data_IF_224769458114
#
_entry.id   IF_224769458114
#
_cell.length_a   1.000
_cell.length_b   1.000
_cell.length_c   1.000
_cell.angle_alpha   90.00
_cell.angle_beta   90.00
_cell.angle_gamma   90.00
#
_symmetry.space_group_name_H-M   'P 1'
#
loop_
_entity.id
_entity.type
_entity.pdbx_description
1 polymer ?
#
# COMPACT_ATOMS: atom_id res chain seq x y z
N UNK A 1 40.73 9.21 -35.88
CA UNK A 1 40.91 7.43 -35.43
C UNK A 1 39.71 7.22 -33.84
N UNK A 2 38.28 7.32 -34.41
CA UNK A 2 37.66 6.56 -35.04
C UNK A 2 37.38 4.92 -34.77
N UNK A 3 36.52 4.54 -34.58
CA UNK A 3 35.98 3.10 -34.23
C UNK A 3 34.67 3.25 -32.89
N UNK A 4 33.83 3.27 -32.82
CA UNK A 4 32.61 2.86 -33.82
C UNK A 4 32.17 1.47 -33.71
N UNK A 5 31.68 0.87 -32.99
CA UNK A 5 31.14 -0.53 -33.04
C UNK A 5 29.45 -0.63 -32.89
N UNK A 6 28.57 -0.53 -33.95
CA UNK A 6 27.69 -1.04 -33.86
C UNK A 6 27.05 -2.84 -34.07
N UNK A 7 26.44 -3.36 -33.64
CA UNK A 7 25.75 -4.19 -33.77
C UNK A 7 24.15 -4.17 -34.07
N UNK A 8 24.33 -4.58 -35.15
CA UNK A 8 22.64 -4.19 -36.26
C UNK A 8 22.81 -5.91 -36.26
N UNK A 9 21.18 -6.00 -35.82
CA UNK A 9 20.54 -7.59 -36.54
C UNK A 9 19.16 -6.89 -37.12
N UNK A 10 18.77 -7.55 -38.05
CA UNK A 10 17.94 -7.08 -38.93
C UNK A 10 16.33 -7.48 -38.62
N UNK A 11 15.30 -6.71 -39.43
CA UNK A 11 13.61 -6.44 -39.13
C UNK A 11 13.97 -7.45 -40.43
N UNK A 12 12.81 -8.60 -40.09
CA UNK A 12 11.86 -8.96 -40.99
C UNK A 12 9.89 -9.18 -40.37
N UNK A 13 9.41 -8.64 -40.95
CA UNK A 13 7.71 -8.68 -40.71
C UNK A 13 6.63 -9.85 -40.50
N UNK A 14 6.44 -9.74 -39.46
CA UNK A 14 5.42 -11.14 -38.84
C UNK A 14 3.96 -10.76 -39.81
N UNK A 15 3.66 -11.81 -40.36
CA UNK A 15 2.35 -11.43 -41.33
C UNK A 15 1.52 -12.37 -40.52
N UNK A 16 -0.05 -11.07 -40.94
CA UNK A 16 -1.68 -11.92 -40.49
C UNK A 16 -1.89 -13.29 -40.95
N UNK A 17 -2.11 -14.09 -40.04
CA UNK A 17 -2.91 -15.71 -40.74
C UNK A 17 -3.91 -15.43 -39.47
N UNK A 18 -5.04 -15.33 -39.90
CA UNK A 18 -6.34 -15.79 -39.38
C UNK A 18 -6.34 -17.08 -39.22
N UNK A 19 -6.84 -17.57 -38.43
CA UNK A 19 -6.87 -18.90 -37.93
C UNK A 19 -8.84 -19.39 -37.81
N UNK A 20 -9.09 -19.81 -38.24
CA UNK A 20 -10.45 -20.72 -38.51
C UNK A 20 -10.37 -22.08 -37.97
N UNK A 21 -10.23 -22.91 -37.20
CA UNK A 21 -10.99 -24.30 -37.50
C UNK A 21 -11.82 -24.35 -36.36
N UNK A 22 -12.79 -25.04 -36.45
CA UNK A 22 -14.07 -25.47 -35.36
C UNK A 22 -13.66 -26.72 -34.87
N UNK A 23 -13.31 -27.10 -33.66
CA UNK A 23 -13.45 -28.31 -33.04
C UNK A 23 -14.95 -29.19 -32.21
N UNK A 24 -15.41 -29.84 -32.84
CA UNK A 24 -16.22 -30.04 -32.87
C UNK A 24 -15.84 -31.63 -32.03
N UNK A 25 -16.85 -31.76 -30.61
CA UNK A 25 -16.51 -32.67 -29.75
C UNK A 25 -18.32 -32.76 -29.17
N UNK A 26 -18.09 -34.38 -29.89
CA UNK A 26 -19.63 -35.18 -29.71
C UNK A 26 -19.47 -36.05 -28.23
N UNK A 27 -20.34 -36.50 -27.94
CA UNK A 27 -20.65 -37.10 -26.70
C UNK A 27 -20.50 -37.21 -25.35
N UNK A 28 -21.92 -37.50 -24.71
CA UNK A 28 -22.28 -38.24 -23.90
C UNK A 28 -23.28 -37.81 -22.76
N UNK A 29 -24.49 -38.30 -22.90
CA UNK A 29 -25.43 -39.30 -21.66
C UNK A 29 -26.55 -37.98 -20.96
N UNK A 30 -27.38 -38.17 -21.14
CA UNK A 30 -28.21 -38.77 -20.54
C UNK A 30 -29.13 -37.86 -19.94
N UNK A 31 -30.37 -37.44 -19.55
CA UNK A 31 -31.43 -37.12 -18.36
C UNK A 31 -32.32 -36.32 -18.68
N UNK A 32 -33.30 -36.04 -19.45
CA UNK A 32 -34.62 -35.71 -19.41
C UNK A 32 -35.51 -36.01 -18.43
N UNK A 33 -36.34 -34.89 -18.03
CA UNK A 33 -37.48 -34.64 -17.49
C UNK A 33 -38.16 -33.73 -18.21
N UNK A 34 -39.36 -34.02 -18.63
CA UNK A 34 -40.49 -33.72 -19.58
C UNK A 34 -41.00 -32.82 -19.10
N UNK A 35 -41.86 -31.59 -19.77
CA UNK A 35 -43.06 -31.22 -20.10
C UNK A 35 -43.32 -30.46 -21.41
N UNK A 36 -44.30 -31.29 -22.23
CA UNK A 36 -45.17 -31.10 -23.38
C UNK A 36 -46.10 -29.66 -22.84
N UNK A 37 -46.40 -29.15 -24.05
CA UNK A 37 -46.86 -29.47 -25.26
C UNK A 37 -47.58 -27.99 -26.32
N UNK A 38 -47.04 -27.95 -27.39
CA UNK A 38 -48.01 -26.80 -28.45
C UNK A 38 -49.01 -27.49 -28.45
N UNK A 39 -50.34 -26.84 -29.44
CA UNK A 39 -49.40 -26.79 -30.87
C UNK A 39 -50.18 -25.35 -31.77
N UNK A 40 -49.85 -25.53 -32.89
CA UNK A 40 -50.24 -25.67 -34.11
C UNK A 40 -51.09 -24.88 -34.31
N UNK A 41 -51.00 -23.85 -36.00
CA UNK A 41 -51.61 -23.39 -36.53
C UNK A 41 -52.08 -24.34 -37.43
N UNK A 42 -53.29 -23.96 -38.43
CA UNK A 42 -54.05 -24.64 -39.75
C UNK A 42 -54.82 -23.60 -40.27
N UNK A 43 -55.00 -24.10 -41.51
CA UNK A 43 -55.31 -22.95 -42.56
C UNK A 43 -56.52 -23.04 -42.89
N UNK A 44 -57.49 -21.74 -43.52
CA UNK A 44 -58.31 -21.86 -43.86
C UNK A 44 -58.39 -21.40 -45.48
N UNK A 45 -58.91 -21.78 -46.29
CA UNK A 45 -59.80 -21.91 -47.34
C UNK A 45 -60.01 -20.50 -47.75
N UNK A 46 -59.32 -20.22 -49.33
CA UNK A 46 -60.21 -19.31 -49.92
C UNK A 46 -61.62 -19.58 -50.02
N UNK A 47 -61.91 -18.07 -50.53
CA UNK A 47 -63.55 -17.84 -50.54
C UNK A 47 -63.13 -16.31 -51.41
N UNK A 48 -63.33 -16.39 -52.78
CA UNK A 48 -63.67 -15.47 -53.48
C UNK A 48 -64.92 -14.61 -53.02
N UNK A 49 -64.25 -12.92 -53.30
CA UNK A 49 -65.75 -11.97 -52.76
C UNK A 49 -65.42 -11.30 -53.69
N UNK A 50 -66.38 -11.11 -55.06
CA UNK A 50 -65.93 -9.94 -55.88
C UNK A 50 -67.10 -9.10 -54.92
N UNK A 51 -66.10 -7.66 -54.89
CA UNK A 51 -66.67 -6.33 -54.63
C UNK A 51 -67.06 -5.64 -55.83
N UNK A 52 -68.22 -5.09 -56.21
CA UNK A 52 -69.04 -4.32 -56.91
C UNK A 52 -68.60 -2.36 -55.97
N UNK A 53 -67.33 -2.15 -56.93
CA UNK A 53 -67.18 -0.54 -56.41
C UNK A 53 -67.93 0.26 -57.25
N UNK A 54 -68.71 0.65 -56.11
CA UNK A 54 -69.91 2.35 -56.15
C UNK A 54 -68.58 3.72 -56.00
N UNK A 55 -68.29 4.06 -56.97
CA UNK A 55 -67.32 5.11 -57.17
C UNK A 55 -67.79 6.05 -56.47
N UNK A 56 -69.09 6.66 -55.97
CA UNK A 56 -69.74 7.68 -55.24
C UNK A 56 -69.22 7.47 -53.65
N UNK A 57 -69.21 6.55 -53.09
CA UNK A 57 -68.59 6.07 -52.02
C UNK A 57 -67.28 5.89 -51.47
N UNK A 58 -66.48 5.56 -52.36
CA UNK A 58 -64.85 5.90 -52.10
C UNK A 58 -64.28 7.59 -52.09
N UNK A 59 -65.44 8.28 -52.87
CA UNK A 59 -64.92 9.59 -52.86
C UNK A 59 -65.50 10.33 -51.76
N UNK A 60 -66.46 10.02 -50.95
CA UNK A 60 -67.04 10.50 -49.96
C UNK A 60 -66.25 10.37 -48.62
N UNK A 61 -66.00 8.75 -48.17
CA UNK A 61 -65.11 8.17 -47.51
C UNK A 61 -63.36 9.04 -47.92
N UNK A 62 -63.13 9.21 -48.76
CA UNK A 62 -62.00 9.80 -49.38
C UNK A 62 -61.42 11.20 -48.69
N UNK A 63 -62.59 12.13 -48.65
CA UNK A 63 -63.09 13.46 -48.09
C UNK A 63 -63.47 13.39 -46.67
N UNK A 64 -63.70 12.25 -45.91
CA UNK A 64 -63.87 12.60 -44.58
C UNK A 64 -63.04 11.78 -43.93
N UNK A 65 -61.97 10.89 -44.50
CA UNK A 65 -60.47 10.57 -43.91
C UNK A 65 -59.50 11.29 -43.76
N UNK A 66 -59.82 12.49 -45.26
CA UNK A 66 -58.77 13.65 -45.18
C UNK A 66 -59.05 14.90 -44.32
N UNK A 67 -60.20 15.28 -43.95
CA UNK A 67 -60.99 15.98 -42.89
C UNK A 67 -60.32 15.58 -41.67
N UNK A 68 -60.01 14.04 -41.34
CA UNK A 68 -60.56 13.52 -39.83
C UNK A 68 -58.48 13.85 -40.15
N UNK A 69 -57.87 13.66 -40.83
CA UNK A 69 -56.39 13.64 -40.53
C UNK A 69 -55.91 15.10 -40.44
N UNK A 70 -56.71 16.68 -40.65
CA UNK A 70 -56.28 17.59 -39.99
C UNK A 70 -56.74 17.82 -38.91
N UNK A 71 -57.55 16.95 -38.09
CA UNK A 71 -57.39 17.12 -36.75
C UNK A 71 -56.96 16.36 -35.63
N UNK A 72 -55.52 15.76 -35.83
CA UNK A 72 -54.95 15.36 -35.37
C UNK A 72 -53.65 16.48 -35.05
N UNK A 73 -53.41 16.36 -33.44
CA UNK A 73 -52.75 17.87 -32.50
C UNK A 73 -51.00 17.38 -33.26
N UNK A 74 -50.73 18.06 -34.10
CA UNK A 74 -49.73 18.50 -34.40
C UNK A 74 -48.75 17.77 -33.18
N UNK A 75 -48.05 16.78 -33.41
CA UNK A 75 -47.30 16.04 -32.90
C UNK A 75 -46.15 16.91 -33.06
N UNK A 76 -45.96 17.30 -31.71
CA UNK A 76 -44.29 18.31 -31.43
C UNK A 76 -43.67 17.35 -31.48
N UNK A 77 -42.41 17.13 -32.73
CA UNK A 77 -41.43 16.28 -32.71
C UNK A 77 -40.59 16.50 -31.25
N UNK A 78 -40.21 15.73 -30.49
CA UNK A 78 -39.82 15.29 -29.05
C UNK A 78 -38.94 16.59 -29.13
N UNK A 79 -37.67 17.79 -28.71
CA UNK A 79 -37.19 18.49 -28.75
C UNK A 79 -36.34 16.89 -28.62
N UNK A 80 -34.86 17.46 -29.65
CA UNK A 80 -34.07 16.20 -29.73
C UNK A 80 -33.45 15.92 -28.80
N UNK A 81 -33.53 14.92 -28.44
CA UNK A 81 -32.82 14.03 -26.91
C UNK A 81 -31.33 14.40 -27.33
N UNK A 82 -30.69 14.64 -26.70
CA UNK A 82 -29.12 15.19 -26.56
C UNK A 82 -28.53 13.44 -26.71
N UNK A 83 -28.13 12.89 -27.84
CA UNK A 83 -27.83 11.57 -27.91
C UNK A 83 -26.28 11.44 -27.46
N UNK A 84 -26.16 10.21 -27.43
CA UNK A 84 -24.12 9.98 -27.26
C UNK A 84 -23.41 10.05 -28.27
N UNK A 85 -23.85 10.07 -29.53
CA UNK A 85 -23.20 10.66 -30.67
C UNK A 85 -22.97 12.02 -30.68
N UNK A 86 -23.96 13.02 -30.44
CA UNK A 86 -23.60 14.47 -30.22
C UNK A 86 -22.52 15.06 -29.48
N UNK A 87 -22.46 14.14 -28.60
CA UNK A 87 -21.58 14.71 -27.59
C UNK A 87 -19.62 13.86 -28.83
N UNK A 88 -19.82 12.38 -29.12
CA UNK A 88 -18.41 12.05 -29.46
C UNK A 88 -17.96 12.61 -31.04
N UNK A 89 -18.78 13.03 -31.66
CA UNK A 89 -18.50 13.83 -32.96
C UNK A 89 -17.96 15.29 -33.01
N UNK A 90 -18.18 15.89 -31.47
CA UNK A 90 -16.88 17.07 -31.31
C UNK A 90 -15.69 16.39 -30.53
N UNK A 91 -15.71 15.60 -29.14
CA UNK A 91 -14.73 14.87 -28.39
C UNK A 91 -14.44 14.16 -29.12
N UNK A 92 -14.10 12.93 -29.92
CA UNK A 92 -13.91 11.82 -30.19
C UNK A 92 -12.27 12.31 -31.71
N UNK A 93 -12.20 13.26 -31.73
CA UNK A 93 -11.21 13.69 -32.68
C UNK A 93 -10.62 15.07 -31.80
N UNK A 94 -8.99 14.99 -32.32
CA UNK A 94 -8.30 16.10 -31.62
C UNK A 94 -8.12 17.04 -33.03
N UNK A 95 -8.86 18.01 -32.24
CA UNK A 95 -8.55 19.85 -33.75
C UNK A 95 -7.64 20.55 -33.19
N UNK A 96 -6.72 20.72 -34.00
CA UNK A 96 -5.79 21.50 -34.09
C UNK A 96 -6.52 22.93 -33.26
N UNK A 97 -6.20 24.35 -32.37
CA UNK A 97 -6.60 25.30 -32.23
C UNK A 97 -7.55 24.71 -31.26
N UNK A 98 -8.52 23.60 -30.74
CA UNK A 98 -9.22 23.49 -30.23
C UNK A 98 -9.37 23.32 -28.66
N UNK A 99 -9.75 24.00 -27.31
CA UNK A 99 -9.62 23.60 -26.58
C UNK A 99 -10.72 22.83 -25.70
N UNK A 100 -11.41 22.18 -26.75
CA UNK A 100 -11.99 21.33 -26.18
C UNK A 100 -11.00 19.56 -25.94
N UNK A 101 -11.49 19.14 -24.73
CA UNK A 101 -11.36 17.69 -24.04
C UNK A 101 -11.13 16.68 -25.04
N UNK A 102 -10.10 16.30 -25.24
CA UNK A 102 -10.35 15.05 -26.40
C UNK A 102 -10.52 13.51 -25.27
N UNK A 103 -11.72 13.05 -25.81
CA UNK A 103 -11.94 11.98 -25.13
C UNK A 103 -12.12 10.34 -26.38
N UNK A 104 -11.11 9.98 -26.18
CA UNK A 104 -10.69 8.20 -26.65
C UNK A 104 -12.04 7.23 -26.75
N UNK A 105 -13.09 7.20 -27.47
CA UNK A 105 -14.24 6.30 -27.49
C UNK A 105 -13.50 4.84 -27.02
N UNK A 106 -12.20 4.43 -27.80
CA UNK A 106 -11.77 2.76 -27.32
C UNK A 106 -11.70 2.86 -26.11
N UNK A 107 -10.59 3.93 -25.40
CA UNK A 107 -10.23 3.81 -24.08
C UNK A 107 -11.92 3.90 -23.26
N UNK A 108 -12.68 4.91 -23.35
CA UNK A 108 -14.15 4.62 -22.56
C UNK A 108 -14.66 3.20 -22.95
N UNK A 109 -14.99 2.71 -24.34
CA UNK A 109 -15.08 1.17 -24.34
C UNK A 109 -14.88 0.29 -22.95
N UNK A 110 -13.21 0.45 -23.06
CA UNK A 110 -12.75 -0.73 -22.03
C UNK A 110 -13.32 -0.12 -20.60
N UNK A 111 -13.75 0.87 -20.41
CA UNK A 111 -14.49 1.44 -19.23
C UNK A 111 -15.51 0.38 -18.47
N UNK A 112 -15.16 0.13 -17.03
CA UNK A 112 -16.60 0.00 -16.52
C UNK A 112 -17.90 0.40 -16.67
N UNK A 113 -17.85 1.74 -17.34
CA UNK A 113 -18.59 3.17 -17.37
C UNK A 113 -19.24 2.70 -19.01
N UNK A 114 -18.96 2.07 -19.86
CA UNK A 114 -18.89 2.03 -21.20
C UNK A 114 -20.47 2.09 -21.92
N UNK A 115 -21.16 1.47 -20.59
CA UNK A 115 -22.65 1.97 -21.08
C UNK A 115 -23.58 3.02 -20.57
N UNK A 116 -22.89 3.81 -20.04
CA UNK A 116 -23.08 4.32 -19.59
C UNK A 116 -22.65 5.85 -20.20
N UNK A 117 -24.38 6.65 -20.63
CA UNK A 117 -24.52 8.13 -21.08
C UNK A 117 -23.55 9.00 -20.46
N UNK A 118 -22.94 10.28 -21.57
CA UNK A 118 -22.19 11.02 -21.25
C UNK A 118 -23.02 12.03 -20.17
N UNK A 119 -24.10 12.59 -20.62
CA UNK A 119 -24.83 12.82 -19.54
C UNK A 119 -25.74 12.84 -18.32
N UNK A 120 -25.23 11.36 -18.72
CA UNK A 120 -25.50 10.74 -16.85
C UNK A 120 -24.30 10.97 -15.89
N UNK A 121 -23.13 11.03 -16.17
CA UNK A 121 -22.23 11.91 -15.57
C UNK A 121 -22.19 13.34 -15.56
N UNK A 122 -22.03 14.01 -16.69
CA UNK A 122 -22.15 15.67 -16.89
C UNK A 122 -23.75 15.95 -17.16
N UNK A 123 -24.02 15.83 -15.89
CA UNK A 123 -25.21 16.48 -15.54
C UNK A 123 -25.47 17.58 -15.50
N UNK A 124 -24.48 18.42 -15.88
CA UNK A 124 -24.63 19.83 -15.66
C UNK A 124 -24.83 20.28 -16.86
N UNK A 125 -24.03 19.23 -17.69
CA UNK A 125 -24.27 19.74 -19.17
C UNK A 125 -25.47 20.38 -19.76
N UNK A 126 -25.58 21.76 -20.43
CA UNK A 126 -27.10 21.72 -21.44
C UNK A 126 -26.47 22.44 -22.21
N UNK A 127 -27.16 22.10 -23.65
CA UNK A 127 -26.65 22.26 -25.23
C UNK A 127 -27.59 23.23 -25.03
N UNK A 128 -27.00 24.94 -24.88
CA UNK A 128 -27.56 25.89 -25.97
C UNK A 128 -27.30 25.93 -27.33
N UNK A 129 -28.58 26.79 -28.06
CA UNK A 129 -28.39 27.28 -29.58
C UNK A 129 -27.39 27.92 -29.56
N UNK A 130 -26.27 26.94 -30.25
CA UNK A 130 -24.55 27.95 -31.06
C UNK A 130 -24.65 28.11 -32.09
N UNK A 131 -24.07 29.24 -32.67
CA UNK A 131 -23.57 29.67 -34.11
C UNK A 131 -22.99 28.43 -34.82
N UNK A 132 -22.54 28.30 -36.30
CA UNK A 132 -21.51 27.72 -36.29
C UNK A 132 -19.67 27.89 -36.17
N UNK A 133 -19.37 27.06 -35.95
CA UNK A 133 -17.62 28.01 -34.98
C UNK A 133 -18.01 28.21 -33.20
N UNK A 134 -19.32 28.03 -32.59
CA UNK A 134 -19.36 28.64 -31.12
C UNK A 134 -19.30 26.89 -30.48
N UNK A 135 -19.33 27.10 -29.59
CA UNK A 135 -18.99 25.00 -28.55
C UNK A 135 -20.45 25.43 -28.29
N UNK A 136 -20.67 23.98 -28.48
CA UNK A 136 -22.39 23.44 -28.56
C UNK A 136 -22.50 23.63 -26.47
N UNK A 137 -21.84 23.93 -25.76
CA UNK A 137 -21.87 24.48 -24.39
C UNK A 137 -21.27 25.56 -23.84
N UNK A 138 -21.79 26.66 -23.68
CA UNK A 138 -21.21 27.65 -22.90
C UNK A 138 -20.19 27.39 -21.45
N UNK A 139 -20.12 26.26 -21.22
CA UNK A 139 -19.53 26.14 -19.98
C UNK A 139 -19.00 25.18 -19.46
N UNK A 140 -17.42 24.65 -19.31
CA UNK A 140 -16.89 23.39 -19.13
C UNK A 140 -17.81 22.71 -18.04
N UNK A 141 -18.12 21.97 -18.51
CA UNK A 141 -18.70 20.67 -17.36
C UNK A 141 -18.03 20.73 -15.88
N UNK A 142 -18.71 20.73 -14.81
CA UNK A 142 -18.28 20.75 -13.74
C UNK A 142 -18.01 19.16 -13.07
N UNK A 143 -16.70 19.01 -12.44
CA UNK A 143 -16.14 17.71 -11.87
C UNK A 143 -17.17 16.55 -11.48
N UNK A 144 -17.47 15.48 -12.25
CA UNK A 144 -18.29 14.62 -12.30
C UNK A 144 -18.59 14.26 -10.76
N UNK A 145 -19.83 13.58 -10.42
CA UNK A 145 -20.51 13.42 -9.08
C UNK A 145 -20.76 11.72 -9.02
N UNK A 146 -19.60 10.87 -8.60
CA UNK A 146 -19.89 9.32 -8.50
C UNK A 146 -20.35 9.38 -7.15
N UNK A 147 -20.63 9.57 -5.98
CA UNK A 147 -21.26 9.51 -5.30
C UNK A 147 -22.57 10.31 -5.11
N UNK A 148 -22.89 11.39 -5.77
CA UNK A 148 -24.70 11.93 -5.84
C UNK A 148 -25.95 10.84 -5.80
N UNK A 149 -25.83 10.20 -7.05
CA UNK A 149 -26.90 9.15 -7.28
C UNK A 149 -26.49 7.98 -7.89
N UNK A 150 -24.79 6.98 -7.91
CA UNK A 150 -24.77 5.95 -8.12
C UNK A 150 -23.97 5.09 -7.27
N UNK A 151 -22.67 5.87 -7.06
CA UNK A 151 -21.88 5.58 -6.19
C UNK A 151 -22.33 5.36 -4.31
N UNK A 152 -23.77 5.21 -4.25
CA UNK A 152 -24.43 5.36 -2.99
C UNK A 152 -25.06 4.25 -2.43
N UNK A 153 -25.68 4.04 -0.88
CA UNK A 153 -26.42 3.17 -0.61
C UNK A 153 -27.56 2.98 -0.69
N UNK A 154 -27.94 1.56 -1.87
CA UNK A 154 -29.36 1.83 -2.18
C UNK A 154 -29.32 2.46 -3.20
N UNK A 155 -28.55 2.75 -4.15
CA UNK A 155 -28.79 3.51 -5.32
C UNK A 155 -29.64 2.29 -6.08
N UNK A 156 -30.91 2.89 -7.13
CA UNK A 156 -31.40 2.48 -7.82
C UNK A 156 -31.13 2.19 -9.39
N UNK A 157 -29.52 2.59 -9.51
CA UNK A 157 -28.92 2.75 -10.95
C UNK A 157 -27.96 1.35 -11.27
N UNK A 158 -28.09 0.54 -10.28
CA UNK A 158 -27.70 -0.98 -10.30
C UNK A 158 -25.63 -0.63 -10.16
N UNK A 159 -24.92 0.47 -9.73
CA UNK A 159 -23.90 0.66 -9.52
C UNK A 159 -23.69 -0.18 -8.22
N UNK A 160 -22.72 -0.82 -8.16
CA UNK A 160 -22.07 -1.21 -6.70
C UNK A 160 -22.23 -0.34 -5.44
N UNK A 161 -23.37 -0.88 -4.73
CA UNK A 161 -23.57 -0.50 -3.70
C UNK A 161 -22.26 -1.11 -2.44
N UNK A 162 -21.34 -0.35 -2.49
CA UNK A 162 -20.13 -0.37 -1.95
C UNK A 162 -19.99 0.87 -0.88
N UNK A 163 -20.28 0.38 0.34
CA UNK A 163 -20.33 1.16 1.87
C UNK A 163 -19.08 1.90 2.35
N UNK A 164 -18.30 1.13 1.87
CA UNK A 164 -16.92 2.11 1.77
C UNK A 164 -16.66 3.30 1.01
N UNK A 165 -17.30 3.79 0.14
CA UNK A 165 -17.36 5.42 -0.59
C UNK A 165 -17.99 6.08 0.51
N UNK A 166 -18.90 5.99 1.80
CA UNK A 166 -19.16 7.22 2.17
C UNK A 166 -18.00 7.34 3.45
N UNK A 167 -16.93 6.55 3.91
CA UNK A 167 -15.72 6.66 4.32
C UNK A 167 -14.83 7.98 3.88
N UNK A 168 -14.86 7.33 2.28
CA UNK A 168 -13.85 8.50 1.75
C UNK A 168 -14.00 10.33 2.12
N UNK A 169 -15.48 10.72 2.43
CA UNK A 169 -15.41 11.83 3.58
C UNK A 169 -14.99 11.92 4.53
N UNK A 170 -14.83 10.68 5.26
CA UNK A 170 -13.58 11.37 6.24
C UNK A 170 -12.47 11.14 6.45
N UNK A 171 -11.46 10.38 5.53
CA UNK A 171 -10.51 10.52 5.26
C UNK A 171 -9.59 11.46 4.96
N UNK A 172 -8.19 11.67 4.90
CA UNK A 172 -7.35 12.58 4.47
C UNK A 172 -7.65 13.49 3.45
N UNK A 173 -8.02 12.40 2.34
CA UNK A 173 -8.27 13.17 0.99
C UNK A 173 -9.50 13.97 0.90
N UNK A 174 -10.25 13.36 1.34
CA UNK A 174 -11.80 13.70 1.42
C UNK A 174 -12.10 15.01 2.38
N UNK A 175 -11.50 15.32 3.14
CA UNK A 175 -11.00 16.31 4.40
C UNK A 175 -10.49 17.63 3.33
N UNK A 176 -9.48 16.75 2.82
CA UNK A 176 -8.00 18.00 2.32
C UNK A 176 -9.25 18.83 0.71
N UNK A 177 -10.17 18.11 -0.31
CA UNK A 177 -11.30 18.11 -1.04
C UNK A 177 -11.97 19.27 -0.44
N UNK A 178 -12.56 18.95 0.82
CA UNK A 178 -13.87 19.82 1.27
C UNK A 178 -13.24 21.02 1.98
N UNK A 179 -12.17 20.93 2.05
CA UNK A 179 -11.35 21.96 2.80
C UNK A 179 -10.73 23.34 1.78
N UNK A 180 -11.05 22.81 0.30
CA UNK A 180 -11.34 23.52 -0.66
C UNK A 180 -9.23 23.55 -1.32
N UNK A 181 -8.81 22.71 -0.78
CA UNK A 181 -7.23 22.44 -1.28
C UNK A 181 -7.52 21.58 -2.45
N UNK A 182 -7.22 22.16 -3.71
CA UNK A 182 -7.35 22.25 -5.10
C UNK A 182 -6.22 20.60 -5.36
N UNK A 183 -5.36 20.48 -4.53
CA UNK A 183 -4.50 19.34 -4.72
C UNK A 183 -5.29 18.10 -4.52
N UNK A 184 -6.14 18.68 -3.46
CA UNK A 184 -6.74 17.25 -2.86
C UNK A 184 -7.18 15.76 -3.78
N UNK A 185 -6.57 14.74 -3.52
CA UNK A 185 -7.22 13.20 -4.57
C UNK A 185 -8.51 12.89 -4.51
N UNK A 186 -9.10 13.42 -5.41
CA UNK A 186 -10.28 13.02 -5.56
C UNK A 186 -10.50 11.58 -5.92
N UNK A 187 -11.91 11.06 -6.43
CA UNK A 187 -11.78 9.63 -6.83
C UNK A 187 -11.79 9.50 -8.16
N UNK A 188 -11.46 10.52 -9.25
CA UNK A 188 -10.81 9.69 -10.31
C UNK A 188 -9.10 9.83 -10.44
N UNK A 189 -8.61 10.65 -9.28
CA UNK A 189 -7.45 10.62 -9.10
C UNK A 189 -6.77 9.57 -9.18
N UNK A 190 -7.23 8.88 -8.36
CA UNK A 190 -6.74 7.09 -8.09
C UNK A 190 -7.59 5.91 -9.11
N UNK A 191 -8.81 6.47 -9.41
CA UNK A 191 -9.90 4.92 -10.31
C UNK A 191 -9.48 5.69 -11.80
N UNK A 192 -9.21 6.71 -12.01
CA UNK A 192 -9.29 6.98 -13.85
C UNK A 192 -10.83 8.27 -14.37
N UNK A 193 -10.53 8.53 -15.10
CA UNK A 193 -11.91 9.19 -15.80
C UNK A 193 -12.49 8.38 -16.43
N UNK A 194 -12.87 8.35 -17.92
CA UNK A 194 -13.35 8.04 -18.69
C UNK A 194 -12.63 6.38 -19.04
N UNK A 195 -11.30 6.10 -18.95
CA UNK A 195 -10.44 5.04 -17.95
C UNK A 195 -10.80 4.13 -16.70
N UNK A 196 -12.03 4.33 -16.69
CA UNK A 196 -11.88 3.68 -15.30
C UNK A 196 -12.12 2.16 -15.51
N UNK A 197 -11.01 1.56 -15.07
CA UNK A 197 -11.24 -0.15 -15.08
C UNK A 197 -11.47 -0.62 -14.00
N UNK A 198 -12.07 -1.96 -13.99
CA UNK A 198 -12.04 -3.48 -12.89
C UNK A 198 -10.53 -3.37 -11.67
N UNK A 199 -11.26 -3.07 -10.85
CA UNK A 199 -9.35 -3.14 -9.98
C UNK A 199 -8.73 -5.01 -10.02
N UNK A 200 -9.67 -5.89 -10.79
CA UNK A 200 -8.83 -7.07 -11.35
C UNK A 200 -8.29 -6.99 -12.78
N UNK A 201 -8.28 -5.92 -13.35
CA UNK A 201 -7.77 -5.58 -14.64
C UNK A 201 -6.39 -4.74 -14.30
N UNK A 202 -5.31 -5.47 -14.86
CA UNK A 202 -3.76 -5.23 -14.63
C UNK A 202 -3.81 -3.85 -15.35
N UNK A 203 -4.37 -3.39 -16.33
CA UNK A 203 -4.11 -1.79 -16.80
C UNK A 203 -5.22 -1.19 -15.38
N UNK A 204 -5.94 -1.26 -14.69
CA UNK A 204 -6.66 -0.50 -13.56
C UNK A 204 -5.28 0.35 -13.10
N UNK A 205 -5.44 1.46 -12.72
CA UNK A 205 -4.70 2.30 -11.76
C UNK A 205 -4.62 1.98 -10.54
N UNK A 206 -5.83 1.48 -9.89
CA UNK A 206 -6.50 0.59 -8.49
C UNK A 206 -5.71 -0.98 -8.62
N UNK A 207 -5.72 -1.75 -9.95
CA UNK A 207 -4.65 -2.95 -9.80
C UNK A 207 -3.89 -2.89 -8.53
N UNK A 208 -3.84 -4.04 -8.13
CA UNK A 208 -2.89 -4.33 -7.08
C UNK A 208 -1.66 -4.03 -6.85
N UNK A 209 -0.85 -4.49 -7.94
CA UNK A 209 0.38 -4.00 -8.65
C UNK A 209 0.61 -2.81 -9.12
N UNK A 210 -0.23 -1.60 -8.98
CA UNK A 210 -0.35 -0.12 -9.56
C UNK A 210 -0.53 -0.04 -8.72
N UNK A 211 -1.00 0.43 -7.52
CA UNK A 211 -1.35 0.61 -6.11
C UNK A 211 -0.48 1.64 -5.70
N UNK A 212 1.01 1.22 -5.49
CA UNK A 212 2.06 2.33 -5.05
C UNK A 212 2.72 3.04 -5.83
N UNK A 213 1.96 2.74 -7.20
CA UNK A 213 2.40 3.85 -7.91
C UNK A 213 1.02 4.50 -8.79
N UNK A 214 0.13 4.27 -8.19
CA UNK A 214 -0.49 5.26 -8.32
C UNK A 214 -0.43 6.21 -6.78
N UNK A 215 -0.34 5.69 -5.63
CA UNK A 215 -0.01 6.75 -4.84
C UNK A 215 1.35 7.47 -4.58
N UNK A 216 2.03 6.97 -5.66
CA UNK A 216 3.40 7.66 -5.99
C UNK A 216 3.02 8.73 -6.54
N UNK A 217 2.23 9.12 -7.82
CA UNK A 217 2.10 10.28 -8.68
C UNK A 217 1.71 11.52 -7.35
N UNK A 218 1.32 11.32 -6.28
CA UNK A 218 1.49 12.60 -5.27
C UNK A 218 2.32 12.65 -4.25
N UNK A 219 2.81 11.32 -3.97
CA UNK A 219 3.30 10.86 -2.53
C UNK A 219 4.77 11.20 -2.87
N UNK A 220 5.25 11.17 -4.26
CA UNK A 220 6.64 11.38 -4.57
C UNK A 220 7.19 12.34 -5.44
N UNK A 221 5.74 13.78 -5.20
CA UNK A 221 5.94 14.60 -6.17
C UNK A 221 6.35 15.37 -5.03
N UNK A 222 7.58 15.96 -5.15
CA UNK A 222 8.17 17.16 -3.89
C UNK A 222 7.37 18.11 -4.33
N UNK A 223 6.75 18.56 -4.99
CA UNK A 223 6.19 20.03 -5.07
C UNK A 223 4.33 19.84 -4.16
N UNK A 224 4.23 18.78 -3.99
CA UNK A 224 3.00 18.37 -3.39
C UNK A 224 3.43 17.98 -1.73
N UNK A 225 4.38 17.34 -1.66
CA UNK A 225 4.27 16.79 -0.22
C UNK A 225 5.11 18.06 0.50
N UNK A 226 6.33 18.59 0.07
CA UNK A 226 6.57 20.08 0.29
C UNK A 226 5.37 21.50 0.85
N UNK A 227 4.86 21.46 -0.38
CA UNK A 227 3.07 22.65 -0.34
C UNK A 227 2.49 21.93 1.07
N UNK A 228 1.84 20.36 0.88
CA UNK A 228 0.89 20.40 2.42
C UNK A 228 1.77 19.45 3.50
N UNK A 229 3.00 19.40 3.73
CA UNK A 229 3.71 18.75 4.86
C UNK A 229 3.69 17.83 4.70
N UNK A 230 3.36 16.28 3.73
CA UNK A 230 3.30 15.21 3.80
C UNK A 230 4.72 14.10 4.93
N UNK A 231 4.81 13.77 5.68
CA UNK A 231 5.68 13.37 6.23
C UNK A 231 6.34 12.17 5.89
N UNK A 232 6.38 12.12 4.56
CA UNK A 232 7.46 10.86 4.24
C UNK A 232 7.41 11.70 3.11
N UNK A 233 9.25 11.78 2.93
CA UNK A 233 10.10 12.34 1.52
C UNK A 233 9.80 11.33 0.53
N UNK A 234 9.96 10.17 0.35
CA UNK A 234 9.65 9.08 -0.51
C UNK A 234 9.50 8.13 -0.21
N UNK A 235 7.80 7.41 0.34
CA UNK A 235 7.44 6.37 0.46
C UNK A 235 7.78 5.32 -0.38
N UNK A 236 7.37 5.72 -1.45
CA UNK A 236 7.11 4.86 -2.75
C UNK A 236 8.76 4.04 -3.32
N UNK A 237 9.63 4.81 -2.92
CA UNK A 237 10.79 4.37 -2.91
C UNK A 237 11.68 3.63 -1.96
N UNK A 238 11.52 3.96 -0.94
CA UNK A 238 11.63 3.09 0.60
C UNK A 238 10.73 1.57 0.39
N UNK A 239 9.34 2.10 -0.34
CA UNK A 239 8.55 0.57 -0.56
C UNK A 239 9.03 -0.08 -1.51
N UNK A 240 9.57 0.20 -2.71
CA UNK A 240 10.05 -0.75 -3.46
C UNK A 240 11.41 -1.42 -3.05
N UNK A 241 12.22 -0.57 -2.12
CA UNK A 241 13.10 -1.65 -1.24
C UNK A 241 12.66 -2.36 -0.08
N UNK A 242 11.48 -2.48 0.24
CA UNK A 242 10.78 -2.97 1.79
C UNK A 242 11.04 -4.51 1.29
N UNK A 243 10.44 -5.57 1.74
CA UNK A 243 10.09 -6.83 1.60
C UNK A 243 9.20 -6.80 0.37
N UNK A 244 8.03 -6.31 1.16
CA UNK A 244 6.76 -6.16 0.43
C UNK A 244 6.97 -5.84 -1.30
N UNK A 245 7.44 -4.98 -1.44
CA UNK A 245 7.99 -4.37 -2.42
C UNK A 245 8.76 -4.92 -3.24
N UNK A 246 9.89 -5.54 -2.89
CA UNK A 246 10.76 -6.77 -3.92
C UNK A 246 9.72 -8.15 -4.15
N UNK A 247 8.88 -8.23 -3.01
CA UNK A 247 8.21 -9.37 -3.33
C UNK A 247 6.63 -8.99 -4.49
N UNK A 248 6.42 -7.90 -4.12
CA UNK A 248 5.35 -7.52 -5.62
C UNK A 248 6.34 -7.29 -6.77
N UNK A 249 7.27 -6.56 -6.99
CA UNK A 249 7.80 -6.09 -8.18
C UNK A 249 8.74 -7.49 -8.93
N UNK A 250 9.64 -7.74 -7.95
CA UNK A 250 10.80 -8.55 -8.39
C UNK A 250 10.23 -10.31 -8.79
N UNK A 251 9.78 -10.85 -7.13
CA UNK A 251 9.23 -11.69 -7.08
C UNK A 251 7.86 -11.76 -7.80
N UNK A 252 6.91 -11.23 -8.24
CA UNK A 252 5.72 -10.98 -9.41
C UNK A 252 4.77 -12.06 -7.93
N UNK A 253 5.18 -11.58 -6.62
CA UNK A 253 3.46 -12.30 -5.70
C UNK A 253 2.45 -11.16 -5.24
N UNK A 254 2.34 -10.70 -6.62
CA UNK A 254 1.11 -10.08 -6.63
C UNK A 254 -0.25 -10.02 -4.82
N UNK A 255 -0.50 -11.24 -4.90
CA UNK A 255 -1.50 -11.35 -4.19
C UNK A 255 -0.74 -11.69 -2.83
N UNK A 256 0.32 -11.61 -2.35
CA UNK A 256 0.92 -12.02 -1.07
C UNK A 256 1.36 -10.91 -0.62
N UNK A 257 2.30 -10.01 -1.55
CA UNK A 257 2.81 -8.78 -1.15
C UNK A 257 2.09 -7.65 -0.42
N UNK A 258 2.45 -7.02 0.37
CA UNK A 258 1.27 -5.98 1.18
C UNK A 258 1.79 -5.24 0.14
N UNK A 259 0.85 -3.98 0.03
CA UNK A 259 0.88 -3.06 -0.58
C UNK A 259 0.33 -1.82 0.05
N UNK A 260 -0.08 -0.49 -0.27
CA UNK A 260 0.04 0.34 0.18
C UNK A 260 -1.52 0.59 1.25
N UNK A 261 -2.67 -0.02 0.31
CA UNK A 261 -3.90 -0.22 0.96
C UNK A 261 -4.04 -1.31 1.97
N UNK A 262 -3.03 -2.08 1.98
CA UNK A 262 -3.35 -2.89 3.45
C UNK A 262 -3.19 -2.89 4.20
N UNK A 263 -2.02 -1.64 4.87
CA UNK A 263 -1.54 -1.06 6.04
C UNK A 263 -2.46 0.31 6.10
N UNK A 264 -2.65 1.26 5.01
CA UNK A 264 -3.27 2.78 5.28
C UNK A 264 -4.72 2.82 4.79
N UNK A 265 -5.54 1.53 4.47
CA UNK A 265 -7.00 2.02 4.17
C UNK A 265 -7.35 2.05 2.74
N UNK A 266 -7.77 2.22 2.10
CA UNK A 266 -8.49 2.39 0.87
C UNK A 266 -9.47 3.67 0.51
N UNK A 267 -10.57 3.97 0.91
CA UNK A 267 -10.92 5.09 1.62
C UNK A 267 -11.28 5.58 2.65
N UNK A 268 -10.60 5.28 3.28
CA UNK A 268 -10.52 5.57 5.13
C UNK A 268 -9.30 5.93 5.18
N UNK A 269 -8.33 6.73 4.65
CA UNK A 269 -6.85 6.74 4.95
C UNK A 269 -6.64 8.17 5.87
N UNK A 270 -6.02 7.70 7.06
CA UNK A 270 -6.09 8.58 8.06
C UNK A 270 -4.76 9.35 8.29
N UNK A 271 -5.00 10.49 8.06
CA UNK A 271 -3.98 11.80 8.47
C UNK A 271 -2.47 11.25 9.36
N UNK A 272 -1.13 11.25 8.61
CA UNK A 272 -0.17 10.96 9.79
C UNK A 272 -0.47 12.02 11.25
N UNK A 273 -0.17 11.01 12.59
CA UNK A 273 -0.25 11.79 13.56
C UNK A 273 -1.77 11.36 14.40
N UNK A 274 -2.53 11.01 13.73
CA UNK A 274 -3.91 10.10 14.01
C UNK A 274 -3.60 9.65 15.26
N UNK A 275 -4.64 9.55 16.06
CA UNK A 275 -4.62 8.07 17.37
C UNK A 275 -4.74 6.97 16.80
N UNK A 276 -4.69 6.10 16.65
CA UNK A 276 -4.39 4.87 16.20
C UNK A 276 -4.02 4.18 15.18
N UNK A 277 -3.18 4.97 14.40
CA UNK A 277 -3.01 4.76 13.49
C UNK A 277 -2.78 3.25 12.69
N UNK A 278 -3.48 2.53 11.17
CA UNK A 278 -3.51 1.38 11.49
C UNK A 278 -2.17 0.45 11.09
N UNK A 279 -1.30 1.65 10.60
CA UNK A 279 0.22 1.25 10.43
C UNK A 279 0.85 0.78 11.60
N UNK A 280 0.66 1.50 12.77
CA UNK A 280 1.15 1.40 13.94
C UNK A 280 0.13 0.58 14.91
N UNK A 281 -0.79 -0.52 14.30
CA UNK A 281 -1.58 -0.98 14.88
C UNK A 281 -0.85 -2.60 14.61
N UNK A 282 -0.70 -3.54 15.58
CA UNK A 282 0.20 -4.85 15.43
C UNK A 282 -1.04 -5.83 14.48
N UNK A 283 -2.39 -5.73 15.08
CA UNK A 283 -3.53 -6.39 14.47
C UNK A 283 -3.23 -6.40 12.43
N UNK A 284 -2.46 -5.31 12.18
CA UNK A 284 -2.63 -4.80 11.02
C UNK A 284 -1.86 -5.50 10.11
N UNK A 285 -0.37 -6.05 10.43
CA UNK A 285 0.10 -7.05 10.14
C UNK A 285 0.02 -8.25 10.88
N UNK A 286 -0.90 -8.81 11.35
CA UNK A 286 -1.52 -9.92 11.93
C UNK A 286 -2.68 -10.30 10.94
N UNK A 287 -3.22 -9.45 10.41
CA UNK A 287 -4.03 -10.23 8.89
C UNK A 287 -3.26 -11.42 8.06
N UNK A 288 -1.93 -10.96 7.79
CA UNK A 288 -1.21 -11.81 6.97
C UNK A 288 0.20 -13.06 7.56
N UNK A 289 0.48 -12.09 8.40
CA UNK A 289 1.44 -12.46 9.81
C UNK A 289 1.06 -13.38 10.76
N UNK A 290 0.17 -13.95 10.58
CA UNK A 290 -0.85 -14.58 11.79
C UNK A 290 -0.26 -15.24 13.16
N UNK A 291 0.57 -15.99 12.49
CA UNK A 291 1.28 -16.93 13.34
C UNK A 291 2.69 -16.09 14.13
N UNK A 292 3.19 -14.71 13.89
CA UNK A 292 4.45 -14.10 14.26
C UNK A 292 3.11 -13.46 15.32
N UNK A 293 2.61 -12.66 15.35
CA UNK A 293 0.90 -11.91 15.95
C UNK A 293 0.66 -12.87 17.21
N UNK A 294 0.38 -13.56 16.84
CA UNK A 294 0.21 -14.82 18.14
C UNK A 294 1.21 -14.44 19.26
N UNK A 295 2.59 -14.62 18.56
CA UNK A 295 3.57 -15.36 19.69
C UNK A 295 3.82 -13.71 20.31
N UNK A 296 3.86 -12.62 19.08
CA UNK A 296 4.26 -11.00 19.68
C UNK A 296 3.05 -10.82 21.01
N UNK A 297 1.60 -11.00 20.46
CA UNK A 297 0.85 -10.73 21.38
C UNK A 297 1.33 -11.17 22.61
N UNK A 298 1.71 -12.63 22.92
CA UNK A 298 1.74 -12.96 24.35
C UNK A 298 3.15 -12.33 25.01
N UNK A 299 3.97 -11.86 24.45
CA UNK A 299 5.45 -11.39 24.90
C UNK A 299 5.04 -10.03 25.18
N UNK A 300 6.21 -9.70 25.82
CA UNK A 300 6.25 -8.25 27.20
C UNK A 300 5.93 -6.97 26.44
N UNK A 301 6.64 -7.00 25.16
CA UNK A 301 6.08 -6.01 24.44
C UNK A 301 4.80 -5.74 23.50
N UNK A 302 4.07 -6.60 23.43
CA UNK A 302 2.87 -7.26 23.15
C UNK A 302 1.85 -6.61 23.96
N UNK A 303 1.98 -7.46 25.03
CA UNK A 303 0.98 -7.11 25.90
C UNK A 303 0.87 -5.60 26.67
N UNK A 304 2.30 -5.24 26.33
CA UNK A 304 2.26 -3.53 26.92
C UNK A 304 1.38 -2.57 25.70
N UNK A 305 1.57 -2.62 24.42
CA UNK A 305 1.19 -2.10 23.28
C UNK A 305 -0.24 -2.54 23.00
N UNK A 306 -1.14 -3.95 23.23
CA UNK A 306 -2.39 -4.10 22.97
C UNK A 306 -3.20 -4.41 24.31
N UNK A 307 -2.55 -4.83 25.01
CA UNK A 307 -3.24 -5.26 26.45
C UNK A 307 -3.54 -3.55 27.37
N UNK A 308 -2.12 -3.27 27.18
CA UNK A 308 -1.83 -2.01 28.31
C UNK A 308 -2.10 -0.44 27.44
N UNK A 309 -2.08 -0.61 26.53
CA UNK A 309 -2.20 0.04 24.68
C UNK A 309 -1.03 1.69 25.50
N UNK A 310 0.19 1.50 25.82
CA UNK A 310 1.16 1.96 26.13
C UNK A 310 1.84 2.27 24.84
N UNK A 311 1.73 3.83 24.64
CA UNK A 311 2.39 4.26 23.20
C UNK A 311 3.60 3.99 22.92
N UNK A 312 4.66 3.76 24.09
CA UNK A 312 5.71 3.61 24.02
C UNK A 312 6.68 2.19 23.97
N UNK A 313 5.38 1.62 24.14
CA UNK A 313 5.56 -0.13 23.77
C UNK A 313 5.97 -0.11 22.42
N UNK A 314 7.24 -0.89 21.99
CA UNK A 314 7.28 -1.13 20.19
C UNK A 314 6.17 -2.04 19.74
N UNK A 315 5.80 -1.75 18.29
CA UNK A 315 5.09 -2.69 17.36
C UNK A 315 6.42 -2.91 16.37
N UNK A 316 5.42 -3.80 16.30
CA UNK A 316 5.85 -4.28 14.45
C UNK A 316 7.00 -3.10 13.63
N UNK A 317 6.62 -1.82 13.58
CA UNK A 317 7.41 -0.96 12.54
C UNK A 317 8.70 -0.21 13.29
N UNK A 318 8.62 -0.26 14.66
CA UNK A 318 9.52 -0.58 15.52
C UNK A 318 10.73 -0.47 14.92
N UNK A 319 10.91 -1.93 15.32
CA UNK A 319 12.03 -3.11 14.69
C UNK A 319 12.15 -3.15 12.97
N UNK A 320 11.05 -3.39 12.68
CA UNK A 320 10.92 -3.48 11.09
C UNK A 320 11.49 -2.58 10.16
N UNK A 321 10.87 -1.21 10.63
CA UNK A 321 10.86 -0.02 9.97
C UNK A 321 9.47 -0.21 9.28
N UNK A 322 9.38 1.39 8.66
CA UNK A 322 8.08 1.63 7.91
C UNK A 322 7.76 1.53 6.77
N UNK A 323 7.76 2.69 5.54
CA UNK A 323 7.66 2.14 4.02
C UNK A 323 9.12 1.22 3.50
N UNK A 324 10.12 1.47 4.06
CA UNK A 324 11.63 0.63 3.90
C UNK A 324 11.36 -0.86 5.18
N UNK A 325 10.18 -1.52 5.58
CA UNK A 325 9.98 -2.46 6.29
C UNK A 325 10.96 -3.60 5.63
N UNK A 326 11.48 -4.21 6.41
CA UNK A 326 13.39 -4.86 6.46
C UNK A 326 12.74 -5.94 7.30
N UNK A 327 13.94 -7.28 7.21
CA UNK A 327 14.40 -8.26 8.08
C UNK A 327 15.66 -7.34 8.84
N UNK A 328 15.51 -7.37 9.72
CA UNK A 328 16.70 -6.18 10.60
C UNK A 328 17.99 -7.35 10.34
N UNK A 329 19.45 -7.38 10.24
CA UNK A 329 20.45 -8.41 10.21
C UNK A 329 20.69 -8.41 11.56
N UNK A 330 21.50 -9.31 11.96
CA UNK A 330 22.26 -9.55 13.40
C UNK A 330 22.76 -8.51 13.84
N UNK A 331 23.75 -7.92 13.27
CA UNK A 331 24.56 -7.07 13.57
C UNK A 331 23.41 -5.42 13.79
N UNK A 332 22.69 -5.18 13.24
CA UNK A 332 21.43 -3.95 13.66
C UNK A 332 20.79 -4.40 15.08
N UNK A 333 20.66 -5.31 15.61
CA UNK A 333 19.52 -5.65 16.60
C UNK A 333 19.66 -5.05 17.52
N UNK A 334 21.20 -5.02 18.40
CA UNK A 334 21.67 -4.01 19.61
C UNK A 334 21.43 -2.41 19.42
N UNK A 335 21.17 -2.01 18.01
CA UNK A 335 21.53 -0.47 17.77
C UNK A 335 19.53 -0.24 17.90
N UNK A 336 18.85 -1.03 17.40
CA UNK A 336 17.94 -1.39 16.87
C UNK A 336 16.62 -1.02 18.68
N UNK A 337 17.20 -2.01 19.55
CA UNK A 337 16.77 -2.21 20.51
C UNK A 337 17.61 -1.12 21.54
N UNK A 338 18.65 -0.68 21.57
CA UNK A 338 18.68 0.54 22.21
C UNK A 338 17.99 1.72 22.09
N UNK A 339 17.43 2.06 20.74
CA UNK A 339 16.49 3.34 20.38
C UNK A 339 15.60 3.57 21.94
N UNK A 340 15.42 2.08 22.44
CA UNK A 340 13.96 2.80 23.59
C UNK A 340 14.66 1.92 25.08
N UNK A 341 15.50 0.98 25.41
CA UNK A 341 16.02 0.80 26.12
C UNK A 341 17.35 1.17 26.61
N UNK A 342 17.88 2.38 25.81
CA UNK A 342 18.94 3.06 26.78
C UNK A 342 18.55 4.67 26.41
N UNK A 343 17.17 4.63 26.27
CA UNK A 343 16.19 5.91 26.49
C UNK A 343 16.07 6.25 27.50
N UNK A 344 16.62 6.84 28.57
CA UNK A 344 15.97 7.24 29.91
C UNK A 344 14.91 8.24 29.30
N UNK A 345 14.82 8.99 28.80
CA UNK A 345 13.11 9.79 29.04
C UNK A 345 11.93 8.49 28.42
N UNK A 346 12.38 7.28 28.03
CA UNK A 346 11.44 6.41 28.30
C UNK A 346 11.15 5.58 29.47
N UNK A 347 12.65 4.70 29.42
CA UNK A 347 12.83 3.60 30.20
C UNK A 347 12.26 3.72 31.70
N UNK A 348 12.69 5.35 31.87
CA UNK A 348 12.59 5.95 33.23
C UNK A 348 10.91 6.08 33.87
N UNK A 349 9.91 6.11 32.80
CA UNK A 349 8.58 6.05 33.15
C UNK A 349 8.43 4.84 33.40
N UNK A 350 8.81 3.69 33.75
CA UNK A 350 8.48 2.60 33.85
C UNK A 350 9.31 1.83 34.36
N UNK A 351 10.46 2.53 35.28
CA UNK A 351 11.07 1.97 36.37
C UNK A 351 12.29 1.18 35.74
N UNK A 352 12.21 0.97 34.37
CA UNK A 352 13.39 -0.02 34.00
C UNK A 352 14.75 0.27 33.44
N UNK A 353 15.92 -0.19 34.01
CA UNK A 353 17.43 0.29 33.89
C UNK A 353 17.55 0.61 32.35
N UNK A 354 18.65 1.68 32.06
CA UNK A 354 19.26 1.67 31.10
C UNK A 354 20.22 1.31 30.68
N UNK A 355 20.96 1.23 32.08
CA UNK A 355 22.18 0.49 32.05
C UNK A 355 22.74 -0.86 31.46
N UNK A 356 21.46 -1.13 30.59
CA UNK A 356 21.61 -2.72 30.25
C UNK A 356 21.97 -2.99 28.40
N UNK A 357 21.80 -1.49 28.32
CA UNK A 357 23.00 -1.30 26.70
C UNK A 357 24.49 -1.52 27.41
N UNK A 358 24.29 -0.35 28.12
CA UNK A 358 25.81 -0.04 28.68
C UNK A 358 27.08 -1.11 29.22
N UNK A 359 26.10 -2.26 29.80
CA UNK A 359 26.22 -3.46 31.01
C UNK A 359 26.82 -4.36 29.89
N UNK A 360 25.95 -4.55 28.66
CA UNK A 360 25.94 -5.15 27.69
C UNK A 360 27.19 -5.26 26.83
N UNK A 361 27.34 -4.39 26.19
CA UNK A 361 28.20 -3.28 25.70
C UNK A 361 29.97 -3.71 26.50
N UNK A 362 30.14 -3.68 27.51
CA UNK A 362 31.05 -3.90 28.40
C UNK A 362 31.41 -5.38 28.67
N UNK A 363 30.26 -6.53 28.20
CA UNK A 363 30.33 -7.68 28.29
C UNK A 363 31.25 -8.29 26.97
N UNK A 364 31.62 -9.68 26.77
CA UNK A 364 32.75 -10.19 25.83
C UNK A 364 31.99 -10.38 24.53
N UNK A 365 30.31 -10.65 24.76
CA UNK A 365 30.14 -10.62 23.76
C UNK A 365 29.47 -8.74 22.84
N UNK A 366 29.32 -8.22 24.17
CA UNK A 366 28.86 -6.86 23.22
C UNK A 366 30.12 -5.69 22.78
N UNK A 367 31.30 -6.50 23.37
CA UNK A 367 32.64 -5.67 22.68
C UNK A 367 33.13 -6.32 21.35
N UNK A 368 32.89 -7.51 21.46
CA UNK A 368 33.33 -8.75 20.08
C UNK A 368 32.42 -8.08 18.55
N UNK A 369 30.51 -7.91 19.01
CA UNK A 369 29.89 -7.13 18.45
C UNK A 369 29.76 -5.98 17.87
N UNK A 370 30.67 -5.00 18.96
CA UNK A 370 31.23 -3.86 18.43
C UNK A 370 32.81 -4.12 17.21
N UNK A 371 33.22 -4.97 17.38
CA UNK A 371 34.24 -5.30 16.70
C UNK A 371 33.97 -5.52 14.99
N UNK A 372 32.28 -6.16 14.89
CA UNK A 372 32.16 -6.07 13.67
C UNK A 372 31.72 -7.57 13.73
N UNK A 373 31.72 -8.41 14.72
CA UNK A 373 31.60 -10.26 14.96
C UNK A 373 29.86 -9.87 14.33
N UNK A 374 29.39 -10.86 13.54
CA UNK A 374 28.54 -11.44 13.19
C UNK A 374 27.89 -12.49 14.13
N UNK A 375 28.96 -13.22 14.58
CA UNK A 375 28.25 -14.80 15.16
C UNK A 375 28.25 -14.72 16.47
N UNK A 376 28.75 -13.90 17.53
CA UNK A 376 28.52 -13.38 18.94
C UNK A 376 27.28 -13.02 19.20
N UNK A 377 26.82 -13.56 20.35
CA UNK A 377 25.25 -13.00 20.72
C UNK A 377 24.79 -11.82 20.90
N UNK A 378 23.50 -11.41 20.56
CA UNK A 378 23.10 -9.74 20.70
C UNK A 378 21.72 -9.83 21.53
N UNK A 379 20.99 -9.13 21.92
CA UNK A 379 19.75 -8.74 22.79
C UNK A 379 19.08 -10.25 22.14
N UNK A 380 18.94 -10.44 21.12
CA UNK A 380 17.68 -11.30 20.58
C UNK A 380 18.33 -12.73 20.63
N UNK A 381 19.29 -12.84 20.65
CA UNK A 381 20.11 -14.11 20.69
C UNK A 381 19.74 -15.04 22.51
N UNK A 382 19.65 -13.88 22.96
CA UNK A 382 19.54 -14.67 24.33
C UNK A 382 17.71 -14.15 25.19
N UNK A 383 17.46 -12.78 24.33
CA UNK A 383 15.91 -12.25 24.85
C UNK A 383 14.57 -13.04 24.14
N UNK A 384 14.87 -13.67 22.79
CA UNK A 384 13.97 -13.50 21.98
C UNK A 384 13.71 -12.35 20.69
N UNK A 385 13.26 -12.63 19.90
CA UNK A 385 12.69 -11.67 18.77
C UNK A 385 11.37 -10.94 18.63
N UNK A 386 10.22 -11.92 18.57
CA UNK A 386 9.25 -11.99 19.05
C UNK A 386 8.14 -12.47 20.69
N UNK A 387 8.98 -13.28 20.81
CA UNK A 387 8.87 -13.83 21.96
C UNK A 387 9.56 -13.30 23.36
N UNK A 388 9.57 -12.02 23.51
CA UNK A 388 10.30 -11.78 24.53
C UNK A 388 9.71 -11.09 25.75
N UNK A 389 9.93 -12.47 26.86
CA UNK A 389 9.43 -12.29 28.21
C UNK A 389 10.24 -11.86 29.15
N UNK A 390 9.43 -11.83 30.26
CA UNK A 390 10.23 -11.19 31.52
C UNK A 390 10.86 -11.89 32.11
N UNK A 391 12.27 -11.67 32.68
CA UNK A 391 12.59 -13.53 33.43
C UNK A 391 12.09 -13.85 34.32
N UNK A 392 11.07 -13.33 34.90
CA UNK A 392 10.17 -14.17 35.87
C UNK A 392 9.19 -15.03 35.50
N UNK A 393 9.07 -15.22 33.89
CA UNK A 393 7.87 -16.05 33.36
C UNK A 393 8.87 -17.23 33.03
N UNK A 394 8.43 -18.72 33.54
CA UNK A 394 8.94 -19.60 33.32
C UNK A 394 9.08 -20.14 31.78
N UNK A 395 8.17 -19.54 30.52
CA UNK A 395 8.17 -19.65 28.98
C UNK A 395 10.08 -18.54 28.95
N UNK A 396 10.06 -17.76 29.34
CA UNK A 396 10.92 -16.56 28.89
C UNK A 396 12.58 -17.80 28.89
N UNK A 397 13.33 -17.20 27.65
CA UNK A 397 14.46 -18.29 27.30
C UNK A 397 15.42 -17.27 28.25
N UNK A 398 15.06 -16.22 29.02
CA UNK A 398 16.30 -15.96 30.22
C UNK A 398 15.81 -16.27 31.46
N UNK A 399 14.76 -16.73 31.74
CA UNK A 399 14.53 -17.60 32.79
C UNK A 399 15.39 -18.48 33.56
N UNK A 400 15.93 -18.38 34.67
CA UNK A 400 16.88 -19.58 35.22
C UNK A 400 17.12 -20.49 34.76
N UNK A 401 16.02 -21.52 35.03
CA UNK A 401 16.05 -22.95 34.60
C UNK A 401 16.39 -23.35 32.86
N UNK A 402 15.81 -22.25 31.82
CA UNK A 402 16.05 -22.21 30.68
C UNK A 402 17.61 -21.72 30.60
N UNK A 403 18.20 -21.15 31.23
CA UNK A 403 19.63 -20.64 31.00
C UNK A 403 20.64 -21.44 29.76
N UNK A 404 20.27 -22.64 30.50
CA UNK A 404 21.62 -23.95 30.29
C UNK A 404 21.04 -24.13 28.56
N UNK A 405 19.94 -24.21 28.50
CA UNK A 405 19.44 -24.25 26.88
C UNK A 405 19.65 -23.36 26.13
N UNK A 406 19.62 -21.50 26.53
CA UNK A 406 19.68 -20.47 25.61
C UNK A 406 21.10 -20.57 25.07
N UNK A 407 21.99 -20.65 26.23
CA UNK A 407 23.76 -20.85 26.04
C UNK A 407 24.01 -22.15 25.32
N UNK A 408 23.51 -22.74 26.01
CA UNK A 408 23.81 -24.23 25.40
C UNK A 408 23.51 -24.47 23.89
N UNK A 409 23.35 -23.56 23.05
CA UNK A 409 22.71 -23.41 21.71
C UNK A 409 24.23 -24.23 20.93
N UNK A 410 24.13 -25.17 19.80
CA UNK A 410 25.07 -25.91 19.39
C UNK A 410 26.37 -25.27 18.79
N UNK A 411 25.88 -23.81 18.17
CA UNK A 411 26.66 -22.76 18.25
C UNK A 411 27.42 -22.25 19.14
N UNK A 412 27.29 -21.81 19.94
CA UNK A 412 27.67 -20.84 21.05
C UNK A 412 28.26 -21.56 22.29
N UNK A 413 27.94 -22.60 23.52
CA UNK A 413 28.37 -23.47 24.11
C UNK A 413 27.65 -24.87 24.46
N UNK A 414 28.38 -25.09 23.53
CA UNK A 414 27.60 -27.34 23.97
C UNK A 414 28.36 -26.90 24.93
N UNK A 415 27.03 -27.87 25.68
CA UNK A 415 27.15 -28.87 27.39
C UNK A 415 27.66 -27.51 27.95
N UNK A 416 26.99 -26.52 27.83
CA UNK A 416 27.56 -25.18 29.27
C UNK A 416 27.10 -25.75 30.38
N UNK A 417 27.48 -25.94 31.68
CA UNK A 417 27.30 -26.21 32.95
C UNK A 417 26.12 -24.95 33.29
N UNK A 418 25.35 -25.46 34.13
CA UNK A 418 24.24 -24.61 35.32
C UNK A 418 25.22 -23.25 35.88
N UNK A 419 26.06 -23.99 36.51
CA UNK A 419 26.71 -22.59 36.87
C UNK A 419 27.07 -21.67 36.29
N UNK A 420 28.21 -21.65 35.09
CA UNK A 420 29.04 -21.04 34.38
C UNK A 420 27.08 -20.33 33.19
N UNK A 421 25.85 -20.90 32.66
CA UNK A 421 24.87 -20.57 32.23
C UNK A 421 24.18 -19.21 33.30
N UNK A 422 24.16 -20.04 34.53
CA UNK A 422 23.79 -18.81 35.75
C UNK A 422 24.04 -17.57 35.73
N UNK A 423 25.77 -17.05 35.32
CA UNK A 423 26.72 -15.72 35.54
C UNK A 423 25.46 -14.99 34.75
N UNK A 424 25.34 -14.07 35.41
CA UNK A 424 24.72 -12.49 35.09
C UNK A 424 25.63 -11.44 34.06
N UNK A 425 25.06 -11.40 33.12
CA UNK A 425 25.32 -11.14 32.05
C UNK A 425 25.52 -9.47 31.74
N UNK A 426 24.56 -8.80 32.63
CA UNK A 426 24.03 -7.51 32.72
C UNK A 426 24.67 -6.70 33.80
N UNK A 427 26.08 -6.68 34.05
CA UNK A 427 26.32 -6.44 35.27
C UNK A 427 27.37 -5.44 35.19
N UNK A 428 27.28 -4.26 35.93
CA UNK A 428 27.88 -2.97 35.71
C UNK A 428 29.67 -3.15 37.03
N UNK A 429 30.13 -3.30 36.21
CA UNK A 429 31.70 -3.40 37.08
C UNK A 429 32.31 -2.29 37.93
N UNK A 430 31.10 -1.23 37.76
CA UNK A 430 31.86 0.27 38.36
C UNK A 430 31.10 -0.06 39.69
N UNK A 431 30.13 -0.92 39.52
CA UNK A 431 29.34 -0.94 41.35
C UNK A 431 29.79 -1.79 41.75
N UNK A 432 29.89 -1.96 43.34
CA UNK A 432 30.19 -2.58 44.69
C UNK A 432 29.24 -3.88 44.29
N UNK A 433 28.23 -3.60 43.91
CA UNK A 433 27.34 -5.13 43.74
C UNK A 433 27.86 -6.22 42.90
N UNK A 434 28.34 -5.92 42.19
CA UNK A 434 29.34 -6.69 41.00
C UNK A 434 30.13 -7.86 41.61
N UNK A 435 30.14 -7.18 42.76
CA UNK A 435 31.04 -8.69 43.70
C UNK A 435 32.96 -8.65 43.42
N UNK A 436 33.15 -9.93 43.46
CA UNK A 436 34.46 -10.01 43.38
C UNK A 436 35.44 -9.23 41.98
N UNK A 437 33.99 -8.80 41.18
CA UNK A 437 34.54 -8.47 39.81
C UNK A 437 34.80 -7.10 40.03
N UNK A 438 34.32 -6.34 40.80
CA UNK A 438 34.64 -4.66 40.85
C UNK A 438 35.84 -4.43 41.35
N UNK A 439 36.46 -5.31 42.74
CA UNK A 439 37.42 -5.65 43.42
C UNK A 439 39.01 -5.75 42.45
N UNK A 440 38.43 -6.81 41.87
CA UNK A 440 39.96 -7.44 41.23
C UNK A 440 40.33 -6.51 39.69
N UNK A 441 38.79 -5.51 39.38
CA UNK A 441 39.01 -4.39 38.31
C UNK A 441 39.75 -3.43 38.83
N UNK A 442 39.45 -2.68 40.18
CA UNK A 442 40.10 -2.23 41.23
C UNK A 442 41.56 -1.98 40.95
N UNK A 443 41.84 -3.01 42.01
CA UNK A 443 43.30 -4.00 41.68
C UNK A 443 44.00 -3.79 40.28
N UNK A 444 43.58 -4.55 39.02
CA UNK A 444 43.96 -4.25 38.38
C UNK A 444 44.13 -2.44 37.78
N UNK A 445 43.10 -1.67 37.93
CA UNK A 445 43.26 0.24 37.89
C UNK A 445 44.31 0.58 38.52
N UNK A 446 44.58 0.23 39.96
CA UNK A 446 45.66 0.61 40.90
C UNK A 446 46.92 -0.04 40.30
N UNK A 447 47.20 -1.22 39.90
CA UNK A 447 48.19 -1.71 39.07
C UNK A 447 49.04 -1.09 38.46
N UNK A 448 47.96 -0.43 37.03
CA UNK A 448 47.77 0.04 35.64
C UNK A 448 48.85 1.36 35.89
N UNK A 449 47.83 2.34 36.82
CA UNK A 449 48.42 3.59 36.90
C UNK A 449 49.49 3.44 38.14
N UNK A 450 49.54 2.58 38.92
CA UNK A 450 50.35 2.62 40.05
C UNK A 450 52.18 2.06 38.50
N UNK A 451 51.98 1.60 37.71
CA UNK A 451 52.74 1.17 36.32
C UNK A 451 53.30 2.51 35.39
N UNK A 452 51.76 3.29 35.50
CA UNK A 452 52.30 4.14 34.03
C UNK A 452 52.89 5.63 35.25
N UNK A 453 52.67 5.57 36.63
CA UNK A 453 53.36 6.92 37.05
C UNK A 453 55.02 6.59 37.18
N UNK A 454 55.40 4.63 37.63
CA UNK A 454 56.79 4.37 37.73
C UNK A 454 57.25 5.01 36.05
N UNK A 455 56.58 4.72 35.26
CA UNK A 455 57.42 4.61 33.36
C UNK A 455 57.43 6.26 33.42
N UNK A 456 56.28 7.29 34.30
CA UNK A 456 56.89 8.92 34.04
C UNK A 456 58.07 8.82 34.87
N UNK A 457 57.85 8.98 35.86
CA UNK A 457 58.96 8.96 37.02
C UNK A 457 60.19 8.60 36.36
N UNK A 458 60.39 7.70 35.44
CA UNK A 458 61.70 7.24 34.82
C UNK A 458 62.05 7.74 33.80
N UNK A 459 60.95 7.70 32.77
CA UNK A 459 61.18 8.18 31.39
C UNK A 459 61.07 9.71 31.35
N UNK A 460 60.50 10.86 32.03
CA UNK A 460 60.03 12.06 31.61
C UNK A 460 61.90 12.65 32.13
N UNK A 461 62.12 12.16 33.47
CA UNK A 461 63.39 12.80 33.29
C UNK A 461 64.39 12.38 32.60
N UNK A 462 64.76 11.05 32.23
CA UNK A 462 65.92 10.87 31.04
C UNK A 462 65.41 11.66 29.84
N UNK A 463 64.32 11.91 29.20
CA UNK A 463 63.74 12.32 27.73
C UNK A 463 64.42 14.22 28.21
N UNK A 464 63.69 14.47 29.20
CA UNK A 464 64.05 16.00 29.90
C UNK A 464 65.63 16.02 29.16
N UNK A 465 66.92 15.18 30.23
CA UNK A 465 67.96 14.66 30.04
C UNK A 465 68.58 14.77 28.60
N UNK A 466 68.00 14.27 27.47
CA UNK A 466 68.23 14.07 26.38
C UNK A 466 67.75 15.24 25.42
N UNK A 467 66.61 15.81 25.37
CA UNK A 467 66.59 17.00 25.13
C UNK A 467 67.37 18.16 25.16
N UNK A 468 67.54 18.56 26.85
CA UNK A 468 68.62 19.60 27.03
C UNK A 468 70.21 19.03 26.56
N UNK A 469 70.62 17.65 26.20
CA UNK A 469 71.78 17.31 25.58
C UNK A 469 71.79 17.84 24.11
N UNK A 470 70.20 18.43 23.62
CA UNK A 470 70.54 18.05 22.09
C UNK A 470 70.53 19.46 21.82
N UNK A 471 69.52 20.50 22.51
CA UNK A 471 69.72 21.70 22.67
C UNK A 471 70.96 23.08 22.77
N UNK A 472 72.10 22.02 23.48
CA UNK A 472 73.15 22.96 24.08
C UNK A 472 74.12 22.31 22.86
N UNK A 473 74.13 22.36 21.98
CA UNK A 473 74.76 22.49 20.53
C UNK A 473 74.28 23.36 19.44
#
# INVERSE_FOLDING_TARGET
MFQALTWMFPFAPFEKKTCFRKVSLDTGKDGSLFFCNGPSRKEVVDKNVTMHTNDKMCKLLFFTLLSLLMLLPARTAPASEISWDNCIGCHAERREGSTAPFVDPAILDESVHRNINCLDCHIDVQEVKHMVGEAPHQRHPEKVSCTERCHVKGNTMGAPDFSPMEQYKDSVHGVAIRAGLEDGAGCADCHGRHNIRSKDDPESTVYRANIPRTCAVCHEDMQVVVKHHIHAESPFHEYEQSVHGRALYQAGLIQFAAVCTDCHGVHDIQAAGTPNLRPRNPETCGKCHVGIFKVYRESIHGVAAIEQHNPDAPVCTNCHGEHKISIPSEAKIPSICSQCHAAEGIMAKYEISVDRNTTYGQSYHGIASSYGSKTVANCSSCHGHHDIRPPTDPKSSVYPANLVRTCGKAKCHPGISSRVASVKIHVDVKKKESGSVYYVRQVLVWIFIGLLIITFIWVVPDLARRIKRKGGT
#
